data_IF_806212154403
#
_entry.id   IF_806212154403
#
_cell.length_a   1.000
_cell.length_b   1.000
_cell.length_c   1.000
_cell.angle_alpha   90.00
_cell.angle_beta   90.00
_cell.angle_gamma   90.00
#
_symmetry.space_group_name_H-M   'P 1'
#
loop_
_entity.id
_entity.type
_entity.pdbx_description
1 polymer ?
#
# COMPACT_ATOMS: atom_id res chain seq x y z
N UNK A 1 -2.22 -5.91 21.53
CA UNK A 1 -2.61 -5.52 20.26
C UNK A 1 -1.97 -6.81 19.93
N UNK A 2 -0.85 -7.31 19.61
CA UNK A 2 -0.93 -8.06 18.79
C UNK A 2 -1.39 -9.52 19.34
N UNK A 3 -1.20 -9.86 20.68
CA UNK A 3 -1.95 -10.78 21.47
C UNK A 3 -3.44 -11.17 21.42
N UNK A 4 -4.27 -9.93 21.34
CA UNK A 4 -5.88 -9.16 20.75
C UNK A 4 -5.60 -9.62 19.42
N UNK A 5 -4.57 -9.35 18.25
CA UNK A 5 -4.56 -9.50 17.47
C UNK A 5 -4.89 -11.40 16.65
N UNK A 6 -4.08 -11.90 17.56
CA UNK A 6 -3.47 -13.37 17.23
C UNK A 6 -4.94 -13.88 17.57
N UNK A 7 -5.43 -13.59 18.69
CA UNK A 7 -6.39 -14.17 19.17
C UNK A 7 -8.03 -13.78 18.64
N UNK A 8 -7.80 -12.76 17.28
CA UNK A 8 -8.65 -12.32 16.68
C UNK A 8 -8.73 -13.36 15.39
N UNK A 9 -7.79 -14.27 15.47
CA UNK A 9 -6.90 -15.36 13.88
C UNK A 9 -6.21 -14.62 13.21
N UNK A 10 -5.26 -13.76 13.52
CA UNK A 10 -4.22 -12.90 13.29
C UNK A 10 -4.33 -12.74 11.73
N UNK A 11 -3.57 -13.22 10.70
CA UNK A 11 -3.58 -12.10 9.46
C UNK A 11 -4.75 -12.11 8.40
N UNK A 12 -5.76 -12.92 8.85
CA UNK A 12 -6.87 -13.24 7.99
C UNK A 12 -6.74 -15.14 6.79
N UNK A 13 -8.12 -14.92 6.18
CA UNK A 13 -7.79 -16.04 5.43
C UNK A 13 -7.07 -17.55 5.81
N UNK A 14 -7.88 -17.59 7.51
CA UNK A 14 -7.37 -18.83 7.77
C UNK A 14 -6.09 -18.79 8.54
N UNK A 15 -5.47 -17.48 8.86
CA UNK A 15 -4.38 -17.26 10.01
C UNK A 15 -3.03 -17.48 9.43
N UNK A 16 -2.92 -17.21 7.48
CA UNK A 16 -2.06 -17.20 6.34
C UNK A 16 -1.38 -15.95 6.17
N UNK A 17 -0.22 -15.63 6.74
CA UNK A 17 1.06 -14.71 5.99
C UNK A 17 0.55 -14.84 4.08
N UNK A 18 -0.42 -14.35 3.62
CA UNK A 18 -0.22 -14.52 1.79
C UNK A 18 0.04 -13.59 1.27
N UNK A 19 0.43 -13.82 -0.39
CA UNK A 19 0.83 -12.31 -0.69
C UNK A 19 -0.41 -12.68 -1.77
N UNK A 20 -1.25 -11.43 -2.25
CA UNK A 20 -1.58 -11.19 -3.30
C UNK A 20 -0.58 -10.33 -4.75
N UNK A 21 -0.89 -10.41 -5.61
CA UNK A 21 -0.22 -10.11 -6.49
C UNK A 21 -0.64 -9.35 -7.92
N UNK A 22 -2.01 -8.78 -7.25
CA UNK A 22 -3.11 -8.31 -8.30
C UNK A 22 -3.05 -6.84 -8.65
N UNK A 23 -2.21 -5.93 -8.10
CA UNK A 23 -2.01 -4.76 -8.18
C UNK A 23 -0.73 -4.58 -9.53
N UNK A 24 -1.33 -3.71 -10.40
CA UNK A 24 -0.34 -3.22 -11.26
C UNK A 24 -0.09 -1.88 -11.25
N UNK A 25 1.42 -1.52 -11.28
CA UNK A 25 2.44 -0.67 -11.06
C UNK A 25 2.71 -0.31 -12.87
N UNK A 26 2.20 0.85 -13.56
CA UNK A 26 2.78 0.79 -14.96
C UNK A 26 3.70 2.31 -15.28
N UNK A 27 4.76 2.51 -15.91
CA UNK A 27 5.23 3.67 -16.30
C UNK A 27 5.22 4.11 -17.57
N UNK A 28 4.82 5.78 -17.16
CA UNK A 28 4.41 6.09 -18.74
C UNK A 28 5.54 6.50 -19.09
N UNK A 29 5.55 6.90 -20.03
CA UNK A 29 6.49 7.83 -21.40
C UNK A 29 6.20 9.00 -21.74
N UNK A 30 6.95 10.06 -21.58
CA UNK A 30 6.45 11.28 -22.07
C UNK A 30 5.57 11.52 -23.23
N UNK A 31 5.45 10.59 -23.97
CA UNK A 31 4.22 10.28 -24.97
C UNK A 31 3.08 9.72 -25.15
N UNK A 32 2.91 9.28 -23.63
CA UNK A 32 1.62 8.14 -23.37
C UNK A 32 0.37 9.15 -23.67
N UNK A 33 -0.83 8.75 -23.89
CA UNK A 33 -1.83 9.18 -24.11
C UNK A 33 -2.11 9.62 -22.71
N UNK A 34 -3.02 10.90 -22.72
CA UNK A 34 -3.50 11.93 -21.57
C UNK A 34 -4.95 11.67 -21.44
N UNK A 35 -5.41 11.43 -20.60
CA UNK A 35 -6.96 11.40 -20.65
C UNK A 35 -7.68 12.54 -19.46
N UNK A 36 -8.74 13.00 -19.61
CA UNK A 36 -9.08 13.35 -18.59
C UNK A 36 -9.51 12.23 -17.43
N UNK A 37 -9.68 13.41 -15.62
CA UNK A 37 -10.17 12.15 -14.77
C UNK A 37 -11.51 13.30 -14.62
N UNK A 38 -12.32 12.12 -14.01
CA UNK A 38 -13.74 12.68 -14.15
C UNK A 38 -14.30 11.67 -12.40
N UNK A 39 -15.12 12.36 -11.92
CA UNK A 39 -15.73 11.75 -10.98
C UNK A 39 -16.47 10.40 -11.50
N UNK A 40 -16.44 9.64 -10.68
CA UNK A 40 -17.09 8.11 -10.77
C UNK A 40 -18.58 8.59 -10.84
N UNK A 41 -19.33 7.99 -12.06
CA UNK A 41 -20.71 8.37 -11.83
C UNK A 41 -21.60 7.15 -11.39
N UNK A 42 -20.99 6.11 -10.23
CA UNK A 42 -22.03 5.95 -9.70
C UNK A 42 -21.46 5.43 -8.18
N UNK A 43 -20.34 6.35 -7.79
CA UNK A 43 -19.72 6.62 -6.42
C UNK A 43 -19.49 7.85 -6.05
N UNK A 44 -19.21 8.60 -6.86
CA UNK A 44 -19.06 10.28 -6.68
C UNK A 44 -17.39 10.51 -6.66
N UNK A 45 -17.34 11.23 -6.01
CA UNK A 45 -15.48 11.72 -5.80
C UNK A 45 -15.46 12.20 -3.90
N UNK A 46 -14.58 11.86 -3.90
CA UNK A 46 -13.87 12.04 -2.11
C UNK A 46 -13.08 13.64 -2.69
N UNK A 47 -14.22 14.38 -2.44
CA UNK A 47 -13.26 15.84 -2.04
C UNK A 47 -13.63 16.40 -0.49
N UNK A 48 -12.74 16.97 0.38
CA UNK A 48 -11.59 17.21 -0.04
C UNK A 48 -10.36 16.25 0.06
N UNK A 49 -10.50 15.23 0.26
CA UNK A 49 -9.45 14.03 0.25
C UNK A 49 -8.51 13.97 -1.10
N UNK A 50 -9.47 13.96 -2.02
CA UNK A 50 -8.59 13.82 -3.37
C UNK A 50 -8.32 14.60 -4.22
N UNK A 51 -7.28 14.39 -4.89
CA UNK A 51 -6.50 15.77 -5.91
C UNK A 51 -8.14 16.66 -6.70
N UNK A 52 -7.93 17.78 -6.26
CA UNK A 52 -9.05 18.65 -7.31
C UNK A 52 -9.64 18.15 -8.92
N UNK A 53 -10.49 18.17 -9.20
CA UNK A 53 -11.13 18.04 -10.39
C UNK A 53 -11.33 19.38 -10.87
N UNK A 54 -11.09 19.79 -12.47
CA UNK A 54 -10.14 18.45 -13.43
C UNK A 54 -9.23 18.49 -13.30
N UNK A 55 -8.87 17.18 -13.72
CA UNK A 55 -7.43 17.15 -13.42
C UNK A 55 -7.19 16.04 -14.85
N UNK A 56 -5.85 15.52 -15.27
CA UNK A 56 -5.50 14.24 -15.88
C UNK A 56 -4.16 12.97 -15.39
N UNK A 57 -4.58 12.49 -16.57
CA UNK A 57 -3.91 11.33 -15.97
C UNK A 57 -3.31 11.06 -17.22
N UNK A 58 -1.94 10.34 -17.26
CA UNK A 58 -1.02 9.48 -18.37
C UNK A 58 -1.41 8.42 -18.28
N UNK A 59 -1.64 7.60 -19.13
CA UNK A 59 -2.22 5.86 -19.18
C UNK A 59 -1.51 5.38 -20.23
N UNK A 60 -0.59 5.11 -20.01
CA UNK A 60 0.20 4.07 -21.21
C UNK A 60 -0.13 2.87 -21.64
N UNK A 61 -0.20 2.79 -22.72
CA UNK A 61 -0.55 1.32 -23.51
C UNK A 61 -0.22 0.20 -23.20
N UNK A 62 -1.27 -0.14 -22.54
CA UNK A 62 -1.08 -1.78 -21.91
C UNK A 62 -1.11 -1.49 -20.24
N UNK A 63 -1.72 -0.41 -19.92
CA UNK A 63 -2.17 -0.28 -18.85
C UNK A 63 -3.14 -0.83 -18.28
N UNK A 64 -3.28 -1.38 -16.91
CA UNK A 64 -3.82 -2.32 -16.31
C UNK A 64 -4.54 -1.54 -15.11
N UNK A 65 -5.98 -2.09 -14.79
CA UNK A 65 -6.59 -1.89 -13.78
C UNK A 65 -6.02 -3.27 -13.15
N UNK A 66 -6.27 -3.27 -11.35
CA UNK A 66 -5.86 -4.50 -10.31
C UNK A 66 -6.69 -5.19 -10.84
N UNK A 67 -6.17 -6.87 -11.18
CA UNK A 67 -6.38 -7.79 -10.86
C UNK A 67 -6.93 -8.56 -12.50
N UNK A 68 -6.74 -7.46 -13.22
CA UNK A 68 -6.67 -8.15 -14.74
C UNK A 68 -5.14 -9.05 -14.90
N UNK A 69 -5.57 -9.88 -16.18
CA UNK A 69 -4.48 -10.49 -16.77
C UNK A 69 -4.27 -9.78 -18.11
N UNK A 70 -5.14 -9.62 -18.90
CA UNK A 70 -5.24 -8.95 -19.96
C UNK A 70 -4.95 -7.46 -20.02
N UNK A 71 -3.16 -6.92 -20.54
CA UNK A 71 -2.70 -5.66 -20.91
C UNK A 71 -4.04 -4.77 -21.16
N UNK A 72 -4.36 -3.81 -21.10
CA UNK A 72 -5.18 -2.76 -21.70
C UNK A 72 -6.84 -2.79 -21.89
N UNK A 73 -6.95 -3.80 -21.06
CA UNK A 73 -7.98 -4.17 -21.34
C UNK A 73 -9.45 -3.26 -20.31
N UNK A 74 -8.87 -2.78 -19.41
CA UNK A 74 -9.72 -1.45 -18.88
C UNK A 74 -10.86 -2.06 -17.86
N UNK A 75 -11.17 -3.47 -17.68
CA UNK A 75 -12.37 -4.56 -17.16
C UNK A 75 -11.81 -4.61 -15.95
N UNK A 76 -13.11 -3.82 -14.89
CA UNK A 76 -13.53 -4.51 -13.45
C UNK A 76 -14.67 -5.01 -12.81
N UNK A 77 -14.59 -5.44 -12.22
CA UNK A 77 -16.00 -5.81 -11.74
C UNK A 77 -16.46 -5.42 -9.95
N UNK A 78 -15.58 -5.17 -9.55
CA UNK A 78 -15.95 -5.18 -7.94
C UNK A 78 -15.62 -3.47 -7.17
N UNK A 79 -15.68 -2.34 -7.64
CA UNK A 79 -15.36 -1.21 -6.76
C UNK A 79 -13.87 -0.90 -6.55
N UNK A 80 -13.45 -2.26 -6.51
CA UNK A 80 -11.85 -1.68 -5.92
C UNK A 80 -11.02 -1.67 -7.07
N UNK A 81 -11.17 -1.41 -8.31
CA UNK A 81 -10.10 -1.04 -8.94
C UNK A 81 -9.14 0.11 -8.98
N UNK A 82 -8.05 -0.44 -9.25
CA UNK A 82 -6.93 0.30 -8.96
C UNK A 82 -6.20 0.72 -10.21
N UNK A 83 -5.56 1.95 -10.22
CA UNK A 83 -5.16 2.07 -11.45
C UNK A 83 -3.88 3.19 -11.15
N UNK A 84 -2.60 2.49 -10.69
CA UNK A 84 -1.15 3.34 -10.50
C UNK A 84 -0.60 3.48 -11.38
N UNK A 85 0.05 4.52 -11.74
CA UNK A 85 0.85 4.83 -12.99
C UNK A 85 1.62 5.98 -12.55
N UNK A 86 3.21 5.45 -12.70
CA UNK A 86 4.46 6.63 -12.57
C UNK A 86 4.82 7.03 -13.97
N UNK A 87 4.54 8.72 -13.81
CA UNK A 87 5.65 9.54 -14.95
C UNK A 87 6.38 10.72 -14.30
N UNK A 88 8.02 10.02 -14.80
CA UNK A 88 8.73 11.18 -14.21
C UNK A 88 8.56 11.68 -12.67
N UNK A 89 8.47 12.45 -11.69
CA UNK A 89 8.24 12.43 -10.64
C UNK A 89 6.93 12.19 -10.13
N UNK A 90 5.96 12.09 -10.57
CA UNK A 90 4.85 11.78 -10.55
C UNK A 90 4.31 10.70 -10.60
N UNK A 91 3.42 10.26 -9.20
CA UNK A 91 2.74 9.06 -9.27
C UNK A 91 1.25 9.53 -9.11
N UNK A 92 0.67 8.89 -10.15
CA UNK A 92 -1.05 8.84 -10.25
C UNK A 92 -1.85 7.30 -9.90
N UNK A 93 -2.33 7.60 -8.81
CA UNK A 93 -3.26 6.40 -7.95
C UNK A 93 -4.42 6.86 -8.18
N UNK A 94 -5.39 6.22 -8.72
CA UNK A 94 -6.94 6.05 -8.79
C UNK A 94 -7.65 5.11 -8.17
N UNK A 95 -8.62 4.71 -7.35
CA UNK A 95 -9.21 4.30 -6.56
C UNK A 95 -10.52 4.19 -7.32
N UNK A 96 -11.45 2.53 -7.09
CA UNK A 96 -12.50 2.55 -7.85
C UNK A 96 -12.46 3.43 -8.98
N UNK A 97 -11.88 3.01 -10.12
CA UNK A 97 -11.26 3.39 -11.52
C UNK A 97 -12.51 2.76 -12.34
N UNK A 98 -12.42 3.19 -13.76
CA UNK A 98 -13.10 2.55 -14.66
C UNK A 98 -12.75 3.63 -15.86
N UNK A 99 -12.55 3.05 -16.66
CA UNK A 99 -12.51 3.71 -18.55
C UNK A 99 -13.46 4.17 -19.43
N UNK A 100 -14.43 4.71 -19.75
CA UNK A 100 -15.05 5.09 -20.75
C UNK A 100 -15.07 4.37 -22.00
N UNK A 101 -13.42 4.78 -22.32
CA UNK A 101 -12.73 4.57 -23.77
C UNK A 101 -12.16 6.64 -23.65
N UNK A 102 -13.29 7.59 -23.04
CA UNK A 102 -12.42 8.78 -23.44
C UNK A 102 -11.80 9.33 -21.91
N UNK A 103 -12.37 8.86 -20.99
CA UNK A 103 -12.38 9.35 -19.65
C UNK A 103 -12.22 8.47 -18.66
N UNK A 104 -10.88 8.94 -17.36
CA UNK A 104 -11.17 7.94 -16.42
C UNK A 104 -12.01 8.74 -15.17
N UNK A 105 -12.84 7.35 -15.14
CA UNK A 105 -13.82 7.95 -13.75
C UNK A 105 -13.34 7.25 -12.28
N UNK A 106 -13.17 7.98 -11.64
CA UNK A 106 -12.64 7.19 -10.61
C UNK A 106 -13.45 7.78 -8.99
N UNK A 107 -13.36 7.28 -8.30
CA UNK A 107 -13.83 7.77 -6.87
C UNK A 107 -12.49 8.83 -6.07
N UNK A 108 -11.47 8.47 -6.09
CA UNK A 108 -9.99 8.74 -5.38
C UNK A 108 -9.14 9.23 -6.92
N UNK A 109 -8.77 9.98 -7.25
CA UNK A 109 -7.63 10.57 -7.79
C UNK A 109 -6.62 10.78 -6.46
N UNK A 110 -5.46 9.99 -6.40
CA UNK A 110 -4.31 10.30 -5.00
C UNK A 110 -3.04 10.86 -6.11
N UNK A 111 -2.42 11.75 -6.57
CA UNK A 111 -1.00 12.13 -7.23
C UNK A 111 -0.06 12.92 -6.44
N UNK A 112 1.23 11.93 -6.39
CA UNK A 112 2.18 11.70 -5.37
C UNK A 112 3.28 12.76 -6.27
N UNK A 113 4.21 13.66 -5.75
CA UNK A 113 5.56 14.46 -6.10
C UNK A 113 6.17 13.20 -5.40
N UNK A 114 7.03 12.40 -6.37
CA UNK A 114 8.51 11.76 -5.71
C UNK A 114 9.41 11.92 -5.43
N UNK A 115 9.58 13.48 -5.58
CA UNK A 115 10.91 14.87 -5.12
C UNK A 115 10.71 15.07 -3.30
N UNK A 116 9.66 14.77 -2.66
CA UNK A 116 9.05 15.52 -1.57
C UNK A 116 8.95 14.20 -0.83
N UNK A 117 9.69 14.80 1.15
CA UNK A 117 9.40 14.40 2.15
C UNK A 117 7.97 15.08 2.52
N UNK A 118 7.11 13.40 3.02
CA UNK A 118 5.81 14.48 3.24
C UNK A 118 5.77 14.62 4.92
N UNK A 119 4.85 15.63 5.27
CA UNK A 119 5.33 15.54 6.75
C UNK A 119 4.24 14.34 7.44
N UNK A 120 4.34 14.29 8.77
CA UNK A 120 3.81 13.28 9.39
C UNK A 120 2.12 13.05 8.89
N UNK A 121 1.32 13.61 9.12
CA UNK A 121 0.02 14.20 8.09
C UNK A 121 0.12 13.97 6.83
N UNK A 122 1.36 13.83 6.23
CA UNK A 122 0.86 12.77 4.51
C UNK A 122 0.45 13.92 3.75
N UNK A 123 -0.71 14.07 3.40
CA UNK A 123 -1.26 14.88 2.19
C UNK A 123 -2.95 15.83 3.01
N UNK A 124 -2.83 15.58 4.23
CA UNK A 124 -3.48 16.07 5.37
C UNK A 124 -4.03 15.06 6.11
N UNK A 125 -4.06 16.01 7.40
CA UNK A 125 -5.41 14.99 7.96
C UNK A 125 -6.73 14.84 7.93
N UNK A 126 -7.29 13.84 8.49
CA UNK A 126 -8.50 13.10 8.06
C UNK A 126 -8.58 12.90 6.67
N UNK A 127 -7.67 12.78 6.21
CA UNK A 127 -7.78 12.74 4.15
C UNK A 127 -7.50 11.17 3.55
N UNK A 128 -8.30 10.49 3.19
CA UNK A 128 -7.75 9.42 2.57
C UNK A 128 -6.83 9.54 1.34
N UNK A 129 -6.82 8.26 0.54
CA UNK A 129 -6.02 8.23 -0.98
C UNK A 129 -7.03 7.03 -1.55
N UNK A 130 -6.09 6.96 -2.54
CA UNK A 130 -6.23 5.37 -3.14
C UNK A 130 -6.46 4.16 -2.21
N UNK A 131 -5.46 4.95 -1.44
CA UNK A 131 -4.98 3.83 0.05
C UNK A 131 -5.98 4.00 1.14
N UNK A 132 -6.68 3.14 1.82
CA UNK A 132 -7.75 3.65 3.01
C UNK A 132 -6.75 4.09 4.43
N UNK A 133 -5.82 3.92 4.46
CA UNK A 133 -4.73 4.73 5.52
C UNK A 133 -4.13 6.19 5.42
N UNK A 134 -4.66 6.31 3.66
CA UNK A 134 -3.83 7.89 2.78
C UNK A 134 -2.75 7.68 2.64
N UNK A 135 -1.99 6.45 2.20
CA UNK A 135 -0.62 6.37 2.10
C UNK A 135 -0.83 6.43 0.59
N UNK A 136 0.29 6.59 0.24
CA UNK A 136 1.00 6.20 -1.59
C UNK A 136 1.08 4.59 -1.40
N UNK A 137 0.22 3.71 -2.57
CA UNK A 137 0.17 2.84 -2.24
C UNK A 137 1.76 2.14 -3.09
N UNK A 138 2.11 2.63 -4.25
CA UNK A 138 3.00 2.17 -5.18
C UNK A 138 4.61 1.98 -4.20
N UNK A 139 4.84 2.96 -3.32
CA UNK A 139 5.97 3.12 -3.05
C UNK A 139 6.44 2.09 -1.83
N UNK A 140 4.86 1.10 -1.03
CA UNK A 140 5.07 0.62 -0.11
C UNK A 140 4.53 -1.30 -0.85
N UNK A 141 4.60 -0.88 -2.21
CA UNK A 141 4.77 -2.34 -2.55
C UNK A 141 6.21 -2.54 -2.91
N UNK A 142 5.93 -4.18 -2.87
CA UNK A 142 7.57 -4.67 -3.35
C UNK A 142 7.45 -5.61 -4.86
N UNK A 143 8.66 -5.33 -5.46
CA UNK A 143 8.01 -6.38 -6.82
C UNK A 143 9.16 -7.09 -7.34
N UNK A 144 8.83 -8.07 -8.65
CA UNK A 144 9.78 -9.10 -8.56
C UNK A 144 11.23 -8.92 -9.28
N UNK A 145 11.52 -7.63 -9.58
CA UNK A 145 13.01 -6.91 -9.89
C UNK A 145 13.88 -6.47 -9.20
N UNK A 146 13.10 -5.85 -8.09
CA UNK A 146 13.61 -5.42 -6.73
C UNK A 146 14.07 -6.51 -5.74
N UNK A 147 13.86 -7.78 -5.88
CA UNK A 147 13.86 -9.04 -5.41
C UNK A 147 14.47 -10.22 -6.13
N UNK A 148 14.84 -9.65 -6.88
CA UNK A 148 15.83 -10.14 -7.98
C UNK A 148 17.00 -9.66 -8.05
N UNK A 149 16.96 -8.82 -7.90
CA UNK A 149 17.95 -7.36 -7.40
C UNK A 149 19.00 -8.03 -6.39
N UNK A 150 18.35 -7.30 -5.34
CA UNK A 150 18.50 -8.15 -4.11
C UNK A 150 18.99 -9.49 -3.83
N UNK A 151 18.24 -10.56 -4.53
CA UNK A 151 19.33 -11.90 -4.14
C UNK A 151 20.27 -12.12 -4.89
N UNK A 152 20.46 -10.96 -5.82
CA UNK A 152 21.97 -10.82 -6.68
C UNK A 152 22.88 -9.92 -6.25
N UNK A 153 22.68 -9.36 -4.78
CA UNK A 153 23.68 -8.35 -4.80
C UNK A 153 24.69 -8.80 -3.88
N UNK A 154 24.36 -9.13 -2.43
CA UNK A 154 24.74 -10.09 -0.81
C UNK A 154 23.14 -10.75 -0.45
N UNK A 155 23.93 -11.72 0.38
CA UNK A 155 23.11 -12.99 0.90
C UNK A 155 22.43 -12.37 2.40
N UNK A 156 22.36 -10.37 2.94
CA UNK A 156 22.08 -10.00 3.68
C UNK A 156 21.43 -8.75 2.99
N UNK A 157 20.93 -8.72 1.80
CA UNK A 157 20.39 -7.80 1.32
C UNK A 157 18.72 -7.47 1.59
N UNK A 158 17.88 -6.30 1.60
CA UNK A 158 16.63 -6.01 1.71
C UNK A 158 16.14 -5.08 0.74
N UNK A 159 14.73 -4.91 0.54
CA UNK A 159 14.39 -4.05 -0.35
C UNK A 159 14.74 -2.52 -0.22
N UNK A 160 15.02 -1.97 1.66
CA UNK A 160 15.37 -0.95 1.48
C UNK A 160 14.00 0.26 1.95
N UNK A 161 12.90 -0.85 1.70
CA UNK A 161 11.76 0.51 2.27
C UNK A 161 10.76 -0.45 2.97
N UNK A 162 9.56 0.24 3.85
CA UNK A 162 8.95 -0.43 4.45
C UNK A 162 7.52 -1.27 3.23
N UNK A 163 7.18 -2.32 3.82
CA UNK A 163 6.36 -3.04 2.74
C UNK A 163 4.39 -2.71 3.36
N UNK A 164 3.75 -2.31 2.65
CA UNK A 164 2.14 -2.31 3.11
C UNK A 164 1.74 -4.05 3.64
N UNK A 165 0.91 -4.10 4.42
CA UNK A 165 0.02 -4.77 4.57
C UNK A 165 -1.29 -4.23 5.25
N UNK A 166 -2.36 -5.00 5.01
CA UNK A 166 -3.93 -5.28 5.42
C UNK A 166 -3.95 -6.43 6.37
N UNK A 167 -5.19 -5.51 6.89
CA UNK A 167 -5.85 -6.80 8.19
C UNK A 167 -7.81 -6.76 7.73
N UNK A 168 -8.01 -7.88 8.08
CA UNK A 168 -9.21 -7.93 8.11
C UNK A 168 -9.90 -6.87 8.97
N UNK A 169 -11.19 -6.26 8.44
CA UNK A 169 -11.77 -5.00 9.37
C UNK A 169 -12.20 -5.31 11.02
N UNK A 170 -12.52 -6.36 11.49
CA UNK A 170 -12.93 -6.45 12.62
C UNK A 170 -11.79 -6.75 13.23
N UNK A 171 -10.50 -6.68 12.80
CA UNK A 171 -9.39 -6.91 13.49
C UNK A 171 -8.53 -6.24 13.94
N UNK A 172 -8.76 -5.06 13.33
CA UNK A 172 -8.59 -3.70 13.33
C UNK A 172 -9.11 -3.03 14.43
N UNK A 173 -8.38 -1.77 15.49
CA UNK A 173 -8.73 -1.30 16.75
C UNK A 173 -9.88 0.28 15.70
N UNK A 174 -10.98 -0.35 16.95
CA UNK A 174 -12.01 0.83 16.70
C UNK A 174 -12.39 1.27 18.36
N UNK A 175 -12.67 2.48 19.07
CA UNK A 175 -13.22 2.70 19.94
C UNK A 175 -14.59 3.53 20.13
N UNK A 176 -15.18 3.18 19.81
CA UNK A 176 -16.78 4.14 19.63
C UNK A 176 -16.76 4.45 17.59
N UNK A 177 -15.50 4.26 17.14
CA UNK A 177 -15.21 4.56 15.73
C UNK A 177 -14.01 4.44 15.39
N UNK A 178 -13.03 4.69 14.12
CA UNK A 178 -11.94 4.22 13.69
C UNK A 178 -10.92 5.36 14.23
N UNK A 179 -9.77 4.36 14.16
CA UNK A 179 -8.84 5.02 14.65
C UNK A 179 -7.54 4.99 13.71
N UNK A 180 -6.90 5.88 13.89
CA UNK A 180 -5.34 5.60 13.52
C UNK A 180 -4.25 6.36 14.19
N UNK A 181 -3.29 5.96 13.48
CA UNK A 181 -1.78 6.19 14.22
C UNK A 181 -0.79 6.76 12.91
N UNK A 182 0.33 7.61 13.21
CA UNK A 182 0.97 8.21 12.42
C UNK A 182 1.71 7.22 12.03
N UNK A 183 2.47 7.11 10.58
CA UNK A 183 2.23 8.00 9.60
C UNK A 183 1.12 7.74 8.69
N UNK A 184 -0.04 7.33 9.11
CA UNK A 184 -1.73 6.95 8.61
C UNK A 184 -2.01 8.35 8.78
N UNK A 185 -2.68 8.66 7.81
CA UNK A 185 -3.31 10.17 7.88
C UNK A 185 -4.85 9.54 7.92
N UNK A 186 -5.33 8.77 7.45
CA UNK A 186 -6.96 8.49 7.49
C UNK A 186 -7.10 6.85 8.18
N UNK A 187 -8.03 6.70 8.65
CA UNK A 187 -8.59 5.06 8.48
C UNK A 187 -9.80 5.07 8.12
N UNK A 188 -9.82 3.76 7.33
CA UNK A 188 -11.03 2.88 6.92
C UNK A 188 -12.35 3.06 7.55
N UNK A 189 -12.95 1.53 7.69
CA UNK A 189 -13.83 0.56 8.22
C UNK A 189 -13.62 -0.37 9.15
N UNK A 190 -12.48 0.37 10.20
CA UNK A 190 -11.51 -1.35 11.21
C UNK A 190 -13.32 -1.16 12.49
N UNK A 191 -13.30 -2.50 12.66
CA UNK A 191 -14.74 -2.58 13.54
C UNK A 191 -14.12 -3.60 14.65
N UNK A 192 -12.88 -4.56 14.73
CA UNK A 192 -12.25 -4.64 15.90
C UNK A 192 -12.17 -4.25 17.31
N UNK A 193 -11.60 -5.09 18.63
CA UNK A 193 -11.88 -4.33 19.52
C UNK A 193 -10.52 -3.16 19.94
N UNK A 194 -11.06 -2.01 20.58
CA UNK A 194 -9.48 -0.96 20.86
C UNK A 194 -8.28 -1.58 21.11
N UNK A 195 -8.15 -3.16 21.77
CA UNK A 195 -6.78 -3.52 22.35
C UNK A 195 -6.38 -3.78 20.73
N UNK A 196 -6.92 -4.15 20.01
CA UNK A 196 -6.24 -4.47 18.77
C UNK A 196 -4.96 -3.24 17.84
N UNK A 197 -5.02 -3.43 16.41
CA UNK A 197 -4.05 -2.85 15.83
C UNK A 197 -4.41 -1.29 15.22
N UNK A 198 -4.45 -0.07 15.21
CA UNK A 198 -5.04 0.89 14.32
C UNK A 198 -4.55 0.76 12.84
N UNK A 199 -5.02 1.16 12.03
CA UNK A 199 -4.68 1.60 11.06
C UNK A 199 -3.27 2.79 10.80
N UNK A 200 -2.02 2.11 10.03
CA UNK A 200 -0.78 3.15 10.58
C UNK A 200 -0.19 2.45 11.44
N UNK A 201 -0.68 1.39 12.38
CA UNK A 201 0.09 0.51 12.98
C UNK A 201 1.56 -0.02 12.42
N UNK A 202 2.79 -0.25 12.71
CA UNK A 202 3.81 -0.53 11.83
C UNK A 202 4.51 -2.23 13.22
N UNK A 203 4.51 -2.52 12.05
CA UNK A 203 4.96 -3.77 12.57
C UNK A 203 6.28 -4.27 11.86
N UNK A 204 7.50 -4.74 12.94
CA UNK A 204 8.35 -5.22 12.49
C UNK A 204 8.88 -7.04 12.87
N UNK A 205 9.13 -7.68 11.67
CA UNK A 205 9.51 -8.55 12.21
C UNK A 205 10.77 -8.87 13.23
N UNK A 206 10.41 -10.04 14.27
CA UNK A 206 11.06 -10.31 15.45
C UNK A 206 12.76 -9.96 14.63
N UNK A 207 13.70 -9.79 15.25
CA UNK A 207 15.47 -10.06 14.56
C UNK A 207 15.75 -11.67 15.02
N UNK A 208 15.22 -12.35 16.32
CA UNK A 208 15.16 -13.85 16.52
C UNK A 208 14.31 -14.72 15.56
N UNK A 209 13.40 -14.01 14.35
CA UNK A 209 12.85 -14.67 13.82
C UNK A 209 13.87 -15.90 12.83
N UNK A 210 13.52 -17.38 13.17
CA UNK A 210 14.10 -18.46 12.34
C UNK A 210 13.88 -18.22 10.92
N UNK A 211 14.79 -17.59 10.41
CA UNK A 211 14.63 -17.93 8.41
C UNK A 211 15.22 -18.78 7.38
N UNK A 212 15.70 -19.65 8.29
CA UNK A 212 16.39 -21.08 7.33
C UNK A 212 15.89 -22.00 6.43
N UNK A 213 14.49 -21.82 6.82
CA UNK A 213 13.88 -22.96 5.97
C UNK A 213 12.95 -22.19 4.69
N UNK A 214 13.55 -20.73 4.89
CA UNK A 214 13.14 -19.49 3.37
C UNK A 214 14.14 -19.83 2.67
N UNK A 215 13.67 -19.87 1.15
CA UNK A 215 14.48 -19.83 0.05
C UNK A 215 15.03 -18.20 -0.30
N UNK A 216 16.11 -17.74 -0.48
CA UNK A 216 16.85 -16.66 -0.92
C UNK A 216 15.94 -15.28 -1.18
N UNK A 217 14.94 -15.45 -1.92
CA UNK A 217 14.00 -14.56 -2.22
C UNK A 217 13.00 -14.64 -0.78
N UNK A 218 12.50 -15.09 -0.59
CA UNK A 218 11.82 -14.65 0.53
C UNK A 218 12.64 -14.46 1.94
N UNK A 219 13.45 -14.78 2.12
CA UNK A 219 14.50 -13.94 3.28
C UNK A 219 14.84 -12.50 2.64
N UNK A 220 14.80 -11.80 1.29
CA UNK A 220 14.80 -10.88 0.84
C UNK A 220 13.67 -10.06 2.11
N UNK A 221 12.70 -10.80 1.46
CA UNK A 221 11.29 -10.18 1.83
C UNK A 221 11.40 -9.95 3.40
N UNK A 222 11.76 -11.09 4.13
CA UNK A 222 11.48 -11.07 5.67
C UNK A 222 12.39 -10.12 6.38
N UNK A 223 13.82 -10.18 5.54
CA UNK A 223 14.85 -9.44 5.88
C UNK A 223 14.34 -7.86 6.10
N UNK A 224 13.80 -7.15 5.22
CA UNK A 224 12.95 -5.82 4.74
C UNK A 224 11.78 -5.64 5.64
N UNK A 225 11.22 -7.07 6.28
CA UNK A 225 10.03 -6.88 7.50
C UNK A 225 10.95 -6.44 8.69
N UNK A 226 12.37 -7.54 9.16
CA UNK A 226 12.94 -6.85 10.02
C UNK A 226 13.59 -5.65 10.25
N UNK A 227 14.22 -4.99 8.99
CA UNK A 227 14.67 -3.85 8.89
C UNK A 227 13.46 -2.61 9.35
N UNK A 228 12.31 -2.48 8.05
CA UNK A 228 11.72 -1.77 8.13
C UNK A 228 10.52 -1.76 8.57
N UNK A 229 10.45 -3.16 8.31
CA UNK A 229 8.92 -3.81 9.10
C UNK A 229 7.39 -3.30 7.89
N UNK A 230 6.47 -3.36 8.84
CA UNK A 230 5.00 -3.40 7.42
C UNK A 230 4.54 -2.35 8.39
N UNK A 231 3.68 -1.85 7.36
CA UNK A 231 2.52 -0.66 7.79
C UNK A 231 1.30 -1.16 7.23
N UNK A 232 0.24 -0.81 8.51
CA UNK A 232 -1.32 -1.58 8.12
C UNK A 232 -2.15 -0.40 7.28
N UNK A 233 -2.19 -0.47 6.27
CA UNK A 233 -2.48 0.40 4.77
C UNK A 233 -4.44 0.02 4.62
N UNK A 234 -4.73 -0.78 5.02
CA UNK A 234 -5.85 -1.24 4.29
C UNK A 234 -6.65 -2.32 4.97
N UNK A 235 -8.19 -1.93 4.69
CA UNK A 235 -9.03 -3.63 4.91
C UNK A 235 -9.08 -4.51 4.08
N UNK A 236 -8.71 -6.00 4.58
CA UNK A 236 -8.72 -6.90 3.33
C UNK A 236 -8.41 -8.50 3.76
N UNK A 237 -8.41 -9.23 3.49
CA UNK A 237 -8.16 -10.81 3.61
C UNK A 237 -6.80 -11.41 3.72
N UNK A 238 -6.17 -10.83 2.18
CA UNK A 238 -4.51 -11.22 2.28
C UNK A 238 -4.02 -10.10 2.58
N UNK A 239 -2.62 -10.97 3.77
CA UNK A 239 -2.61 -9.97 4.51
C UNK A 239 -1.00 -8.67 3.85
N UNK A 240 -0.38 -9.75 2.93
CA UNK A 240 0.69 -8.73 1.98
C UNK A 240 0.23 -8.34 0.50
N UNK A 241 0.53 -7.54 0.04
CA UNK A 241 0.49 -7.16 -1.69
C UNK A 241 1.76 -6.50 -2.00
N UNK A 242 1.92 -7.78 -3.22
CA UNK A 242 3.05 -7.44 -3.92
C UNK A 242 2.72 -7.08 -5.14
N UNK A 243 3.35 -6.14 -5.81
CA UNK A 243 3.19 -5.80 -7.45
C UNK A 243 2.95 -7.06 -8.40
N UNK A 244 1.99 -7.09 -9.03
CA UNK A 244 2.31 -8.02 -10.47
C UNK A 244 3.17 -7.77 -11.06
N UNK A 245 3.71 -9.22 -11.72
CA UNK A 245 5.36 -9.71 -11.93
C UNK A 245 5.13 -8.82 -13.44
N UNK A 246 3.55 -8.93 -14.00
CA UNK A 246 3.36 -9.08 -15.81
C UNK A 246 4.23 -7.65 -16.51
N UNK A 247 4.47 -6.60 -15.75
CA UNK A 247 5.53 -5.17 -16.02
C UNK A 247 6.80 -5.34 -15.90
N UNK A 248 7.07 -6.36 -14.99
CA UNK A 248 8.63 -6.62 -14.35
C UNK A 248 9.50 -7.23 -15.31
N UNK A 249 10.69 -7.39 -15.34
CA UNK A 249 12.04 -8.35 -16.26
C UNK A 249 11.96 -9.65 -15.64
N UNK A 250 12.13 -9.87 -14.40
CA UNK A 250 12.26 -11.35 -13.35
C UNK A 250 10.43 -10.97 -13.18
N UNK A 251 10.07 -12.42 -12.79
CA UNK A 251 8.78 -13.36 -12.82
C UNK A 251 9.00 -13.92 -11.66
N UNK A 252 7.80 -13.85 -10.98
CA UNK A 252 7.84 -14.21 -9.42
C UNK A 252 8.10 -16.10 -9.59
N UNK A 253 7.23 -16.58 -10.32
CA UNK A 253 7.72 -17.86 -10.42
C UNK A 253 9.19 -18.44 -10.83
N UNK A 254 9.96 -17.15 -11.27
CA UNK A 254 11.65 -17.48 -11.70
C UNK A 254 12.47 -17.69 -9.89
N UNK A 255 11.89 -16.87 -8.84
CA UNK A 255 12.12 -16.18 -7.83
C UNK A 255 12.10 -17.28 -6.72
N UNK A 256 10.73 -18.54 -6.89
CA UNK A 256 9.95 -19.64 -6.53
C UNK A 256 9.11 -18.86 -5.33
N UNK A 257 8.88 -17.89 -5.86
CA UNK A 257 7.48 -16.66 -5.18
C UNK A 257 6.68 -17.12 -5.60
N UNK A 258 5.22 -17.81 -4.62
CA UNK A 258 3.84 -17.75 -4.35
C UNK A 258 3.11 -16.68 -3.78
N UNK A 259 1.60 -17.05 -3.77
CA UNK A 259 1.10 -16.49 -2.39
C UNK A 259 0.54 -17.14 -1.49
N UNK A 260 1.63 -18.32 -1.31
CA UNK A 260 1.82 -18.86 -0.14
C UNK A 260 3.49 -19.30 0.16
N UNK A 261 4.33 -18.60 -0.17
CA UNK A 261 5.95 -18.14 -0.22
C UNK A 261 5.70 -18.10 1.60
N UNK A 262 5.23 -17.11 2.05
CA UNK A 262 5.43 -17.11 3.59
C UNK A 262 4.20 -17.20 4.63
N UNK A 263 3.73 -18.62 4.27
CA UNK A 263 3.01 -19.10 4.67
C UNK A 263 3.94 -19.67 6.53
N UNK A 264 3.37 -20.07 7.26
CA UNK A 264 3.88 -20.00 8.74
C UNK A 264 4.61 -18.89 9.53
N UNK A 265 4.81 -17.76 8.59
CA UNK A 265 5.19 -16.23 9.59
C UNK A 265 3.86 -15.87 10.47
N UNK A 266 3.81 -16.07 11.08
CA UNK A 266 3.01 -15.53 12.73
C UNK A 266 2.65 -14.32 13.05
N UNK A 267 1.57 -13.05 13.18
CA UNK A 267 1.76 -11.95 13.91
C UNK A 267 2.10 -11.73 15.28
N UNK A 268 2.18 -13.06 15.83
CA UNK A 268 3.32 -13.27 16.97
C UNK A 268 4.97 -13.07 17.06
N UNK A 269 5.25 -13.39 15.70
CA UNK A 269 6.38 -13.12 14.87
C UNK A 269 7.21 -11.63 14.86
N UNK A 270 6.00 -10.62 14.92
CA UNK A 270 6.09 -9.55 15.03
C UNK A 270 6.31 -8.71 16.77
N UNK A 271 6.63 -7.62 16.18
CA UNK A 271 6.83 -6.30 17.37
C UNK A 271 5.98 -5.52 16.68
N UNK A 272 5.45 -4.33 18.08
CA UNK A 272 4.61 -3.11 17.18
C UNK A 272 6.14 -2.06 18.01
N UNK A 273 6.29 -1.66 16.12
CA UNK A 273 7.09 -0.25 16.52
C UNK A 273 6.00 0.77 16.99
N UNK A 274 6.46 1.57 18.40
CA UNK A 274 5.69 2.50 18.91
C UNK A 274 5.61 3.37 18.22
N UNK A 275 4.25 4.14 17.35
CA UNK A 275 3.62 4.79 16.20
C UNK A 275 3.33 6.39 16.71
N UNK A 276 2.84 6.33 18.35
CA UNK A 276 2.50 7.72 18.50
C UNK A 276 0.94 7.71 18.96
N UNK A 277 0.76 8.97 18.99
CA UNK A 277 -0.76 9.00 19.89
C UNK A 277 -1.86 8.20 18.80
N UNK A 278 -3.13 7.57 19.60
CA UNK A 278 -4.20 6.94 18.49
C UNK A 278 -5.06 8.16 18.40
N UNK A 279 -5.25 8.81 17.43
CA UNK A 279 -5.92 9.64 16.88
C UNK A 279 -7.35 8.96 16.00
N UNK A 280 -8.88 9.55 16.71
CA UNK A 280 -9.63 9.23 16.61
C UNK A 280 -10.35 9.88 14.60
N UNK A 281 -10.96 8.83 13.97
CA UNK A 281 -11.20 9.55 12.87
C UNK A 281 -12.14 10.34 12.68
N UNK A 282 -12.56 11.71 12.07
CA UNK A 282 -13.44 12.56 11.93
C UNK A 282 -14.27 12.39 10.84
N UNK A 283 -13.31 12.11 9.00
CA UNK A 283 -13.63 12.37 8.01
C UNK A 283 -13.63 13.69 7.65
N UNK A 284 -13.09 14.64 8.57
CA UNK A 284 -12.95 15.83 7.88
C UNK A 284 -11.20 16.23 7.52
N UNK A 285 -11.62 16.22 6.65
CA UNK A 285 -10.44 15.92 5.75
C UNK A 285 -9.57 17.80 5.64
N UNK A 286 -7.97 17.66 6.11
CA UNK A 286 -7.60 19.02 6.14
C UNK A 286 -6.37 18.97 5.52
N UNK A 287 -6.31 19.43 4.29
CA UNK A 287 -5.17 19.55 3.81
C UNK A 287 -3.69 19.77 3.53
N UNK A 288 -2.73 19.67 3.63
CA UNK A 288 -1.94 20.02 4.34
C UNK A 288 -1.05 20.59 3.27
N UNK A 289 0.14 21.74 3.29
CA UNK A 289 0.37 21.95 2.32
C UNK A 289 2.23 21.42 2.35
N UNK A 290 2.18 20.56 0.92
CA UNK A 290 3.57 19.87 0.66
C UNK A 290 4.57 21.08 0.19
N UNK A 291 5.46 21.26 0.98
CA UNK A 291 6.54 22.06 0.65
C UNK A 291 7.66 21.50 0.27
N UNK A 292 8.01 21.26 -1.07
CA UNK A 292 9.39 20.75 -1.80
C UNK A 292 10.66 21.35 -1.07
N UNK A 293 11.57 20.52 -0.72
CA UNK A 293 12.94 20.85 -0.68
C UNK A 293 13.15 21.37 1.13
N UNK A 294 12.22 20.77 1.95
CA UNK A 294 12.94 20.43 3.29
C UNK A 294 13.58 19.10 3.55
N UNK A 295 14.47 19.53 4.31
CA UNK A 295 15.97 18.24 4.00
C UNK A 295 15.24 16.64 3.87
N UNK A 296 15.47 16.19 3.48
CA UNK A 296 15.53 14.33 3.35
C UNK A 296 15.81 14.06 4.39
N UNK A 297 16.22 14.94 6.04
CA UNK A 297 16.62 13.76 7.06
C UNK A 297 15.98 14.73 8.60
N UNK A 298 15.10 15.62 8.43
CA UNK A 298 14.67 16.05 9.25
C UNK A 298 14.00 15.47 10.74
N UNK A 299 13.53 14.81 9.96
CA UNK A 299 13.01 13.70 11.49
C UNK A 299 13.71 12.32 11.32
N UNK A 300 14.59 12.16 11.58
CA UNK A 300 15.13 11.05 12.17
C UNK A 300 14.75 9.63 12.13
N UNK A 301 13.71 9.19 11.62
CA UNK A 301 13.47 8.06 11.59
C UNK A 301 14.38 6.19 12.01
N UNK A 302 15.68 6.56 12.04
CA UNK A 302 16.72 5.66 12.32
C UNK A 302 17.49 6.23 13.76
N UNK A 303 17.19 5.86 14.66
CA UNK A 303 17.80 5.68 16.00
C UNK A 303 17.97 3.93 16.81
#
# INVERSE_FOLDING_TARGET
>A
MLSTLSGLGGWGNGNRFQIDFSIHVSVAGSGAPVFPVVEHPSYGYYSPDCDALPASMPVPVGAMFEGQVNPGAFTCSGGDCHLLIAQGNLLYEAYAADFNGSEIETLCLAVWDLNVVYPPEGRGDHCTSADAAGFPIAPLLFNADEVAAAVSARNDSDLGHAIRFILPNDRMASDGGPLYVRPATHAGGPSGPSGSVPYGSRMRLKSSFDMTSFNAAEQVILRTMQRYGIVLADGGNIALTGQSDVHTTAKWADLNIDSHSLIGVEVTDFEIIDTGPRIPETYDCVRSSVVPGQGLFADGFED
#
